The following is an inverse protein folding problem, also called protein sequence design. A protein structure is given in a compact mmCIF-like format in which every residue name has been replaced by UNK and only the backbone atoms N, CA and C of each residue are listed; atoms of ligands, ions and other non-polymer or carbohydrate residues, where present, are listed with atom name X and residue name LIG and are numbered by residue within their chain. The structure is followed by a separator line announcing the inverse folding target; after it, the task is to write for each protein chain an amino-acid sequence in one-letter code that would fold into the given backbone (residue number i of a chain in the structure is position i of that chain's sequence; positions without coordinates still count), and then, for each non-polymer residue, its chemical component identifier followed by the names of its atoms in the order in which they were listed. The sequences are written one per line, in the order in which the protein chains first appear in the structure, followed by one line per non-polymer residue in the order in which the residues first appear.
data_IF_017316406971
#
_entry.id   IF_017316406971
#
_cell.length_a   1.000
_cell.length_b   1.000
_cell.length_c   1.000
_cell.angle_alpha   90.00
_cell.angle_beta   90.00
_cell.angle_gamma   90.00
#
_symmetry.space_group_name_H-M   'P 1'
#
loop_
_entity.id
_entity.type
_entity.pdbx_description
1 polymer ?
#
# COMPACT_ATOMS: atom_id res chain seq x y z
N UNK A 1 15.71 16.92 -0.89
CA UNK A 1 15.77 15.48 -1.16
C UNK A 1 13.99 15.58 -0.88
N UNK A 2 13.58 14.94 -1.72
CA UNK A 2 11.90 15.01 -0.89
C UNK A 2 11.96 13.52 0.12
N UNK A 3 11.32 14.43 1.38
CA UNK A 3 12.06 12.98 2.41
C UNK A 3 10.46 11.93 1.99
N UNK A 4 10.85 11.02 2.24
CA UNK A 4 9.95 9.89 1.51
C UNK A 4 9.25 9.77 3.06
N UNK A 5 7.96 9.99 2.29
CA UNK A 5 6.66 9.67 3.39
C UNK A 5 6.68 8.23 4.05
N UNK A 6 6.53 7.96 5.20
CA UNK A 6 6.01 6.75 5.84
C UNK A 6 5.19 5.46 4.43
N UNK A 7 3.78 6.26 3.88
CA UNK A 7 3.44 5.93 2.74
C UNK A 7 4.53 5.01 1.58
N UNK A 8 5.38 5.75 1.52
CA UNK A 8 6.42 5.66 0.45
C UNK A 8 7.44 4.94 1.00
N UNK A 9 7.72 4.69 2.11
CA UNK A 9 8.48 3.74 2.50
C UNK A 9 7.54 2.32 3.04
N UNK A 10 6.78 2.03 3.25
CA UNK A 10 6.01 1.01 3.72
C UNK A 10 5.55 0.31 1.79
N UNK A 11 5.38 1.07 0.81
CA UNK A 11 4.66 0.88 0.04
C UNK A 11 6.21 0.46 -1.00
N UNK A 12 6.96 0.40 -0.84
CA UNK A 12 8.65 -0.01 -1.45
C UNK A 12 8.87 -1.47 -0.46
N UNK A 13 8.64 -1.21 0.89
CA UNK A 13 8.61 -2.44 1.24
C UNK A 13 7.82 -3.52 0.47
N UNK A 14 6.73 -3.23 0.34
CA UNK A 14 6.01 -4.23 -0.37
C UNK A 14 6.39 -4.84 -1.63
N UNK A 15 6.98 -3.58 -2.10
CA UNK A 15 7.68 -3.98 -3.05
C UNK A 15 8.47 -5.04 -3.55
N UNK A 16 9.47 -4.48 -2.36
CA UNK A 16 10.78 -5.76 -2.06
C UNK A 16 10.37 -6.92 -1.91
N UNK A 17 9.17 -6.92 -0.94
CA UNK A 17 8.99 -8.52 -0.67
C UNK A 17 8.22 -8.87 -1.78
N UNK A 18 7.65 -8.02 -2.64
CA UNK A 18 7.32 -9.18 -3.64
C UNK A 18 8.42 -9.54 -4.79
N UNK A 19 9.51 -8.29 -4.91
CA UNK A 19 10.45 -8.99 -5.86
C UNK A 19 11.23 -10.08 -5.13
N UNK A 20 11.73 -10.27 -3.70
CA UNK A 20 11.71 -11.57 -3.18
C UNK A 20 11.20 -13.02 -3.28
N UNK A 21 9.88 -12.43 -3.59
CA UNK A 21 8.93 -13.97 -3.74
C UNK A 21 9.04 -14.70 -5.43
N UNK A 22 9.23 -13.66 -6.18
CA UNK A 22 8.93 -13.50 -7.36
C UNK A 22 10.75 -14.04 -7.78
N UNK A 23 11.64 -13.85 -7.16
CA UNK A 23 12.86 -14.30 -7.10
C UNK A 23 12.44 -16.16 -6.61
N UNK A 24 12.46 -15.91 -5.98
CA UNK A 24 11.93 -17.34 -5.17
C UNK A 24 11.12 -18.29 -6.14
N UNK A 25 10.23 -18.02 -6.70
CA UNK A 25 8.74 -18.64 -7.43
C UNK A 25 8.06 -17.63 -8.00
N UNK A 26 8.37 -17.22 -9.39
CA UNK A 26 7.65 -16.53 -10.12
C UNK A 26 5.88 -16.79 -9.92
N UNK A 27 5.46 -17.80 -9.67
CA UNK A 27 4.02 -17.78 -10.11
C UNK A 27 3.18 -17.81 -8.67
N UNK A 28 4.53 -17.68 -7.72
CA UNK A 28 3.36 -16.79 -6.39
C UNK A 28 3.45 -15.35 -6.44
N UNK A 29 3.99 -14.74 -7.08
CA UNK A 29 3.95 -13.10 -7.34
C UNK A 29 2.37 -12.44 -7.04
N UNK A 30 2.35 -11.86 -5.73
CA UNK A 30 1.49 -10.96 -5.18
C UNK A 30 0.85 -10.03 -5.89
N UNK A 31 -0.50 -10.16 -6.26
CA UNK A 31 -0.93 -9.27 -7.08
C UNK A 31 -1.29 -8.07 -6.30
N UNK A 32 -1.33 -7.15 -8.08
CA UNK A 32 -1.20 -5.17 -7.23
C UNK A 32 -3.02 -4.90 -5.88
N UNK A 33 -3.61 -5.81 -6.40
CA UNK A 33 -4.79 -5.86 -4.90
C UNK A 33 -4.25 -6.63 -3.70
N UNK A 34 -3.33 -7.77 -3.75
CA UNK A 34 -2.63 -8.29 -2.54
C UNK A 34 -2.07 -6.77 -1.86
N UNK A 35 -1.30 -5.81 -2.84
CA UNK A 35 -0.37 -5.22 -2.23
C UNK A 35 -1.01 -3.82 -1.68
N UNK A 36 -2.15 -4.00 -2.44
CA UNK A 36 -3.05 -2.16 -2.11
C UNK A 36 -3.72 -2.69 -0.56
N UNK A 37 -4.51 -4.05 -0.72
CA UNK A 37 -5.27 -4.50 0.74
C UNK A 37 -4.14 -4.76 1.98
N UNK A 38 -2.64 -4.67 1.92
CA UNK A 38 -1.73 -5.16 2.66
C UNK A 38 -1.42 -3.40 3.43
N UNK A 39 -1.28 -2.01 2.09
CA UNK A 39 -0.85 -1.54 2.24
C UNK A 39 -2.53 -0.37 3.21
N UNK A 40 -3.62 -0.78 2.68
CA UNK A 40 -4.33 -0.10 3.46
C UNK A 40 -5.15 -0.80 4.96
N UNK A 41 -4.18 -1.99 5.39
CA UNK A 41 -4.25 -2.76 6.53
C UNK A 41 -3.51 -2.08 7.61
N UNK A 42 -2.41 -1.71 7.11
CA UNK A 42 -1.19 -1.18 8.00
C UNK A 42 -1.75 0.33 8.04
N UNK A 43 -2.00 1.22 7.31
CA UNK A 43 -2.54 2.56 7.80
C UNK A 43 -4.02 2.43 8.24
N UNK A 44 -4.54 1.25 8.93
CA UNK A 44 -5.93 1.18 9.36
C UNK A 44 -5.17 1.32 10.86
N UNK A 45 -4.26 0.29 10.86
CA UNK A 45 -3.92 0.11 12.16
C UNK A 45 -2.65 0.89 12.90
N UNK A 46 -2.15 1.69 11.99
CA UNK A 46 -1.28 2.87 12.41
C UNK A 46 -1.24 3.96 12.65
N UNK A 47 -1.38 4.60 13.65
CA UNK A 47 -2.09 5.99 13.77
C UNK A 47 -3.74 6.29 14.39
N UNK A 48 -4.03 5.47 15.06
CA UNK A 48 -5.50 5.82 15.78
C UNK A 48 -6.26 5.85 15.12
N UNK A 49 -6.47 5.43 13.50
CA UNK A 49 -7.74 5.77 12.83
C UNK A 49 -7.59 7.19 12.46
N UNK A 50 -5.80 7.79 12.24
CA UNK A 50 -5.94 9.24 10.96
C UNK A 50 -6.11 8.95 10.24
N UNK A 51 -5.49 7.71 9.34
CA UNK A 51 -6.42 7.23 7.66
C UNK A 51 -7.54 6.61 7.87
N UNK A 52 -8.56 6.32 8.88
CA UNK A 52 -9.60 5.44 8.52
C UNK A 52 -10.67 6.33 8.03
N UNK A 53 -10.83 7.32 7.47
CA UNK A 53 -11.77 7.79 6.35
C UNK A 53 -10.72 7.46 5.13
N UNK A 54 -10.10 7.65 4.65
CA UNK A 54 -9.03 7.50 3.27
C UNK A 54 -9.33 5.67 2.84
N UNK A 55 -8.77 5.28 4.36
CA UNK A 55 -8.88 3.83 4.01
C UNK A 55 -10.24 2.96 3.26
N UNK A 56 -11.38 3.89 4.81
CA UNK A 56 -12.28 2.86 3.97
C UNK A 56 -12.87 3.71 2.62
N UNK A 57 -12.75 4.54 1.97
CA UNK A 57 -13.02 5.21 0.29
C UNK A 57 -12.23 4.40 -0.48
N UNK A 58 -11.29 3.99 -0.08
CA UNK A 58 -9.89 3.10 -0.75
C UNK A 58 -10.24 1.37 -0.90
N UNK A 59 -11.02 1.13 0.24
CA UNK A 59 -11.33 0.03 0.18
C UNK A 59 -12.95 -0.39 -0.48
N UNK A 60 -13.36 0.81 -0.51
CA UNK A 60 -15.29 0.38 -1.51
C UNK A 60 -14.60 0.54 -2.64
N UNK A 61 -13.52 1.19 -3.21
CA UNK A 61 -13.17 1.41 -4.92
C UNK A 61 -12.12 0.60 -5.21
N UNK A 62 -12.69 -0.50 -5.89
CA UNK A 62 -11.87 -2.08 -6.18
C UNK A 62 -10.91 -1.75 -7.49
N UNK A 63 -11.65 -0.49 -8.00
CA UNK A 63 -10.88 0.15 -9.74
C UNK A 63 -9.72 0.77 -9.30
N UNK A 64 -9.76 1.17 -8.21
CA UNK A 64 -8.14 2.24 -7.79
C UNK A 64 -6.80 0.97 -7.83
N UNK A 65 -6.21 1.46 -8.26
CA UNK A 65 -4.66 1.04 -8.32
C UNK A 65 -3.87 0.93 -7.00
N UNK A 66 -3.13 0.26 -6.81
CA UNK A 66 -1.78 0.00 -6.15
C UNK A 66 -1.22 1.74 -6.31
N UNK A 67 -0.96 1.86 -7.17
CA UNK A 67 0.26 3.50 -7.45
C UNK A 67 -0.82 4.56 -6.66
N UNK A 68 -2.37 4.82 -7.65
CA UNK A 68 -3.23 5.44 -7.03
C UNK A 68 -3.71 5.18 -5.88
N UNK A 69 -3.66 4.14 -4.97
CA UNK A 69 -4.14 4.15 -3.31
C UNK A 69 -2.37 4.94 -2.70
N UNK A 70 -1.58 4.70 -3.25
CA UNK A 70 -0.25 4.86 -2.28
C UNK A 70 -0.36 6.57 -2.61
N UNK A 71 -0.42 7.11 -3.78
CA UNK A 71 -0.55 8.57 -4.15
C UNK A 71 -1.78 9.57 -3.01
N UNK A 72 -2.86 9.11 -2.87
CA UNK A 72 -3.78 9.05 -2.08
C UNK A 72 -3.56 9.16 -0.58
N UNK A 73 -3.64 8.09 -0.42
CA UNK A 73 -2.46 8.17 1.79
C UNK A 73 -1.60 8.94 1.60
N UNK A 74 -0.49 9.53 0.50
CA UNK A 74 0.01 10.37 1.05
C UNK A 74 -0.17 11.58 0.83
N UNK A 75 -1.09 11.94 0.22
CA UNK A 75 -1.61 13.35 0.30
C UNK A 75 -2.89 13.61 1.61
N UNK A 76 -3.07 12.76 2.41
CA UNK A 76 -3.90 12.35 3.46
C UNK A 76 -2.46 12.98 4.52
N UNK A 77 -1.10 12.80 4.46
CA UNK A 77 -0.32 12.95 5.50
C UNK A 77 -0.04 14.50 6.00
#
# INVERSE_FOLDING_TARGET
MSEWTDVDEYANELTQKQSQVVSLDPSKRPSDVTKKNRLLRHFESECNGYYGGVVAFLRLNSSISFSQTVNTLRETQ
#
